data_IF_038836145777
#
_entry.id   IF_038836145777
#
_cell.length_a   1.000
_cell.length_b   1.000
_cell.length_c   1.000
_cell.angle_alpha   90.00
_cell.angle_beta   90.00
_cell.angle_gamma   90.00
#
_symmetry.space_group_name_H-M   'P 1'
#
loop_
_entity.id
_entity.type
_entity.pdbx_description
1 polymer ?
#
# COMPACT_ATOMS: atom_id res chain seq x y z
N UNK A 1 -35.94 -48.61 45.19
CA UNK A 1 -37.10 -47.05 44.56
C UNK A 1 -37.13 -47.46 43.50
N UNK A 2 -38.47 -46.86 43.03
CA UNK A 2 -39.12 -47.18 41.29
C UNK A 2 -38.81 -45.31 41.07
N UNK A 3 -37.78 -45.86 39.80
CA UNK A 3 -37.73 -44.31 39.01
C UNK A 3 -38.25 -43.78 38.22
N UNK A 4 -38.15 -42.31 38.43
CA UNK A 4 -39.07 -41.87 37.75
C UNK A 4 -38.72 -41.21 35.62
N UNK A 5 -40.04 -41.49 35.07
CA UNK A 5 -39.97 -41.63 33.42
C UNK A 5 -39.09 -40.21 32.95
N UNK A 6 -37.88 -40.02 32.46
CA UNK A 6 -37.78 -38.41 32.23
C UNK A 6 -38.82 -38.03 30.90
N UNK A 7 -39.03 -36.65 31.09
CA UNK A 7 -39.77 -35.72 30.20
C UNK A 7 -39.09 -35.93 28.98
N UNK A 8 -39.35 -35.78 27.41
CA UNK A 8 -38.42 -35.64 26.39
C UNK A 8 -38.43 -34.20 26.61
N UNK A 9 -37.02 -34.25 25.27
CA UNK A 9 -36.16 -32.84 25.13
C UNK A 9 -37.11 -32.32 24.18
N UNK A 10 -37.17 -30.93 24.75
CA UNK A 10 -38.44 -29.66 24.13
C UNK A 10 -37.41 -29.63 22.34
N UNK A 11 -38.36 -29.15 21.87
CA UNK A 11 -38.23 -29.03 20.17
C UNK A 11 -36.65 -27.86 19.86
N UNK A 12 -36.15 -28.07 19.47
CA UNK A 12 -35.53 -26.65 19.03
C UNK A 12 -35.21 -26.32 17.60
N UNK A 13 -35.75 -25.22 17.19
CA UNK A 13 -35.92 -25.07 15.77
C UNK A 13 -34.19 -24.46 15.22
N UNK A 14 -34.30 -24.51 13.90
CA UNK A 14 -32.79 -24.55 13.08
C UNK A 14 -32.56 -22.68 13.41
N UNK A 15 -31.22 -22.76 14.13
CA UNK A 15 -30.89 -21.26 14.31
C UNK A 15 -30.35 -20.43 13.33
N UNK A 16 -31.18 -20.21 12.10
CA UNK A 16 -30.49 -19.62 10.75
C UNK A 16 -29.08 -18.37 11.05
N UNK A 17 -27.78 -18.84 10.96
CA UNK A 17 -26.88 -17.78 11.03
C UNK A 17 -27.22 -16.57 9.88
N UNK A 18 -26.96 -15.32 10.50
CA UNK A 18 -26.98 -14.23 9.52
C UNK A 18 -26.26 -14.23 8.47
N UNK A 19 -25.55 -14.29 7.20
CA UNK A 19 -24.84 -14.33 6.40
C UNK A 19 -23.88 -12.92 6.52
N UNK A 20 -22.84 -13.62 7.47
CA UNK A 20 -21.71 -12.24 7.12
C UNK A 20 -21.52 -11.82 5.73
N UNK A 21 -21.47 -10.14 5.61
CA UNK A 21 -21.82 -9.32 4.75
C UNK A 21 -20.15 -9.25 4.65
N UNK A 22 -19.45 -9.47 3.46
CA UNK A 22 -17.77 -8.70 3.27
C UNK A 22 -17.65 -7.59 3.30
N UNK A 23 -16.66 -6.90 4.25
CA UNK A 23 -16.31 -5.78 4.85
C UNK A 23 -15.92 -4.88 3.69
N UNK A 24 -16.15 -4.00 3.45
CA UNK A 24 -15.50 -3.19 2.12
C UNK A 24 -14.49 -2.58 2.49
N UNK A 25 -12.97 -3.37 3.08
CA UNK A 25 -11.98 -2.47 3.20
C UNK A 25 -11.10 -2.84 2.25
N UNK A 26 -11.17 -3.86 1.37
CA UNK A 26 -9.80 -3.90 0.24
C UNK A 26 -9.34 -3.00 -0.88
N UNK A 27 -10.77 -2.88 -1.69
CA UNK A 27 -10.86 -1.54 -2.26
C UNK A 27 -10.03 -0.23 -2.13
N UNK A 28 -10.27 0.07 -1.04
CA UNK A 28 -9.30 1.49 -0.75
C UNK A 28 -7.68 1.27 -0.62
N UNK A 29 -7.03 0.56 -0.24
CA UNK A 29 -5.54 0.24 -0.21
C UNK A 29 -4.99 0.07 -1.74
N UNK A 30 -6.16 -0.08 -2.54
CA UNK A 30 -5.43 -0.64 -4.25
C UNK A 30 -4.68 1.32 -4.62
N UNK A 31 -5.17 2.03 -4.60
CA UNK A 31 -5.15 3.07 -4.61
C UNK A 31 -3.95 4.02 -3.82
N UNK A 32 -3.14 3.53 -2.89
CA UNK A 32 -2.41 4.32 -1.90
C UNK A 32 -0.79 4.20 -2.67
N UNK A 33 -0.79 3.65 -3.60
CA UNK A 33 0.64 3.10 -4.44
C UNK A 33 0.52 3.96 -5.53
N UNK A 34 -0.38 5.04 -6.08
CA UNK A 34 -0.47 5.24 -7.63
C UNK A 34 1.02 5.79 -7.73
N UNK A 35 2.06 5.77 -8.42
CA UNK A 35 3.37 5.99 -8.88
C UNK A 35 2.98 6.62 -10.27
N UNK A 36 3.36 8.06 -10.53
CA UNK A 36 3.36 8.76 -12.03
C UNK A 36 4.19 7.48 -13.19
N UNK A 37 3.48 6.36 -13.40
CA UNK A 37 4.09 5.55 -14.71
C UNK A 37 4.73 6.28 -16.07
N UNK A 38 3.72 7.43 -16.47
CA UNK A 38 4.48 8.53 -17.25
C UNK A 38 4.64 10.09 -16.75
N UNK A 39 5.48 10.45 -17.18
CA UNK A 39 6.30 11.52 -16.85
C UNK A 39 5.96 12.69 -18.45
N UNK A 40 6.10 13.62 -18.25
CA UNK A 40 6.31 14.51 -19.59
C UNK A 40 7.72 14.66 -19.76
N UNK A 41 8.22 13.90 -20.67
CA UNK A 41 9.80 14.74 -21.10
C UNK A 41 9.74 15.89 -21.72
N UNK A 42 10.62 16.90 -21.64
CA UNK A 42 10.37 18.00 -22.47
C UNK A 42 11.04 17.74 -23.96
N UNK A 43 12.42 16.67 -24.21
CA UNK A 43 12.93 16.38 -25.14
C UNK A 43 12.09 15.77 -26.52
N UNK A 44 11.61 14.56 -25.36
CA UNK A 44 10.11 13.64 -26.74
C UNK A 44 9.10 14.12 -26.75
N UNK A 45 8.95 15.47 -26.46
CA UNK A 45 7.33 16.17 -26.11
C UNK A 45 5.91 15.10 -26.28
N UNK A 46 6.75 14.12 -25.31
CA UNK A 46 5.61 13.06 -25.25
C UNK A 46 5.33 12.63 -23.61
N UNK A 47 4.45 12.38 -23.04
CA UNK A 47 4.80 11.33 -21.99
C UNK A 47 5.26 9.79 -21.67
N UNK A 48 6.31 9.84 -21.56
CA UNK A 48 7.06 8.38 -21.15
C UNK A 48 7.41 8.26 -20.36
N UNK A 49 7.57 6.83 -20.59
CA UNK A 49 7.58 6.14 -19.15
C UNK A 49 9.43 6.40 -18.16
N UNK A 50 8.82 7.13 -16.78
CA UNK A 50 9.99 7.93 -16.33
C UNK A 50 10.86 6.54 -15.28
N UNK A 51 11.94 6.24 -15.22
CA UNK A 51 12.73 5.13 -14.38
C UNK A 51 13.10 6.40 -13.21
N UNK A 52 13.06 5.82 -11.93
CA UNK A 52 13.88 6.21 -10.51
C UNK A 52 14.70 5.84 -10.77
N UNK A 53 16.01 6.91 -10.46
CA UNK A 53 17.77 6.29 -9.99
C UNK A 53 17.87 6.77 -8.60
N UNK A 54 17.91 6.44 -7.56
CA UNK A 54 18.83 6.93 -6.75
C UNK A 54 20.09 7.52 -7.15
N UNK A 55 20.02 8.88 -6.62
CA UNK A 55 21.45 9.55 -6.86
C UNK A 55 21.88 9.64 -5.52
N UNK A 56 21.18 9.71 -4.55
CA UNK A 56 21.74 9.94 -3.01
C UNK A 56 21.31 8.93 -2.20
N UNK A 57 22.03 8.83 -1.13
CA UNK A 57 21.55 7.87 0.19
C UNK A 57 21.66 9.10 1.23
N UNK A 58 20.52 9.56 1.98
CA UNK A 58 20.70 10.34 2.61
C UNK A 58 20.07 9.99 4.14
N UNK A 59 20.81 10.43 5.43
CA UNK A 59 20.54 10.22 6.98
C UNK A 59 18.88 9.89 7.01
N UNK A 60 18.32 11.01 6.42
CA UNK A 60 16.94 11.27 6.42
C UNK A 60 15.79 11.03 5.33
N UNK A 61 16.26 10.02 4.25
CA UNK A 61 15.97 9.73 2.85
C UNK A 61 16.75 9.11 1.72
N UNK A 62 16.15 9.13 0.64
CA UNK A 62 16.51 8.57 -0.47
C UNK A 62 16.06 9.37 -1.06
N UNK A 63 17.40 10.37 -1.37
CA UNK A 63 16.87 10.77 -3.28
C UNK A 63 16.87 10.38 -4.46
N UNK A 64 15.90 10.14 -5.12
CA UNK A 64 15.64 9.65 -6.20
C UNK A 64 15.84 10.64 -7.47
N UNK A 65 16.23 10.36 -8.87
CA UNK A 65 16.06 11.39 -10.25
C UNK A 65 15.02 10.37 -10.58
N UNK A 66 14.07 10.95 -11.21
CA UNK A 66 13.06 10.43 -12.49
C UNK A 66 14.02 10.85 -13.38
N UNK A 67 14.30 9.70 -14.78
CA UNK A 67 15.20 10.26 -16.14
C UNK A 67 13.93 9.18 -16.90
N UNK A 68 13.67 10.05 -18.41
CA UNK A 68 12.93 9.31 -19.74
C UNK A 68 13.68 7.93 -19.43
N UNK A 69 13.02 6.99 -19.79
CA UNK A 69 13.43 5.61 -20.39
C UNK A 69 13.96 6.23 -21.53
N UNK A 70 13.02 6.76 -22.69
CA UNK A 70 14.01 6.71 -24.12
C UNK A 70 14.86 7.80 -24.16
N UNK A 71 14.92 8.91 -23.32
CA UNK A 71 16.08 10.07 -23.82
C UNK A 71 17.29 10.32 -22.91
N UNK A 72 16.88 9.65 -21.54
CA UNK A 72 17.58 9.98 -20.44
C UNK A 72 17.71 11.08 -19.67
N UNK A 73 16.67 11.83 -20.14
CA UNK A 73 16.58 13.26 -19.51
C UNK A 73 16.19 13.45 -18.29
N UNK A 74 16.62 14.21 -17.21
CA UNK A 74 16.00 14.73 -15.78
C UNK A 74 14.79 15.35 -15.85
N UNK A 75 13.64 14.49 -15.42
CA UNK A 75 12.68 14.80 -15.88
C UNK A 75 11.79 15.82 -14.30
N UNK A 76 12.75 15.05 -13.37
CA UNK A 76 12.66 15.31 -12.26
C UNK A 76 13.38 14.85 -10.81
N UNK A 77 12.82 15.46 -9.70
CA UNK A 77 13.79 14.53 -8.18
C UNK A 77 12.27 14.03 -7.27
N UNK A 78 12.32 13.05 -6.86
CA UNK A 78 11.67 12.85 -5.53
C UNK A 78 12.57 12.21 -4.49
N UNK A 79 12.76 12.72 -3.38
CA UNK A 79 12.96 13.21 -1.82
C UNK A 79 12.17 11.86 -1.47
N UNK A 80 12.55 10.16 -0.90
CA UNK A 80 11.51 9.60 -0.15
C UNK A 80 12.03 9.53 1.63
N UNK A 81 11.65 10.55 2.28
CA UNK A 81 12.33 11.00 3.50
C UNK A 81 11.42 9.76 4.84
N UNK A 82 12.28 8.60 4.71
CA UNK A 82 11.90 8.21 5.80
C UNK A 82 12.57 8.72 7.20
N UNK A 83 11.60 9.52 8.32
CA UNK A 83 11.42 10.41 9.33
C UNK A 83 12.59 9.00 10.14
N UNK A 84 13.79 9.09 9.82
CA UNK A 84 15.14 8.29 10.65
C UNK A 84 15.92 9.74 11.40
N UNK A 85 15.49 9.54 12.58
CA UNK A 85 16.27 10.60 13.66
C UNK A 85 17.65 10.68 13.22
N UNK A 86 18.46 11.50 12.57
CA UNK A 86 20.09 11.33 12.33
C UNK A 86 20.79 12.10 12.82
N UNK A 87 21.47 11.45 14.21
CA UNK A 87 22.44 11.51 15.29
C UNK A 87 23.44 12.36 14.11
N UNK A 88 24.07 13.54 13.69
CA UNK A 88 25.02 14.13 13.48
C UNK A 88 25.78 13.94 14.81
N UNK A 89 27.42 12.78 14.77
CA UNK A 89 28.40 13.37 15.49
C UNK A 89 29.65 13.56 14.79
N UNK A 90 29.53 15.47 15.10
CA UNK A 90 30.58 16.16 14.87
C UNK A 90 31.64 15.49 15.61
N UNK A 91 32.97 15.75 14.97
CA UNK A 91 34.36 15.70 15.85
C UNK A 91 35.02 16.28 16.77
#
# INVERSE_FOLDING_TARGET
>A
MPMPPFPGRPNQPPRMRPRRAPAPQEEARQFESLRASLLFCPKCQTATPARERLLLVLPSGNLYEYLCAHCGTSTGSKTDGSQGDVRLVAP
#
